data_IF_563429524191
#
_entry.id   IF_563429524191
#
_cell.length_a   1.000
_cell.length_b   1.000
_cell.length_c   1.000
_cell.angle_alpha   90.00
_cell.angle_beta   90.00
_cell.angle_gamma   90.00
#
_symmetry.space_group_name_H-M   'P 1'
#
loop_
_entity.id
_entity.type
_entity.pdbx_description
1 polymer ?
#
# COMPACT_ATOMS: atom_id res chain seq x y z
N UNK A 1 -14.11 49.67 54.84
CA UNK A 1 -14.53 48.53 54.68
C UNK A 1 -14.90 48.91 52.69
N UNK A 2 -15.22 50.31 52.28
CA UNK A 2 -15.71 50.30 51.17
C UNK A 2 -14.62 50.29 49.91
N UNK A 3 -13.12 50.72 50.54
CA UNK A 3 -12.04 50.53 49.59
C UNK A 3 -11.99 49.15 48.96
N UNK A 4 -11.27 48.20 50.41
CA UNK A 4 -11.32 46.77 50.15
C UNK A 4 -12.40 45.81 48.79
N UNK A 5 -13.36 46.53 49.19
CA UNK A 5 -14.30 45.85 48.45
C UNK A 5 -14.52 46.09 47.11
N UNK A 6 -13.71 47.59 46.86
CA UNK A 6 -13.64 47.73 45.38
C UNK A 6 -12.32 47.22 44.55
N UNK A 7 -11.16 46.92 45.53
CA UNK A 7 -9.99 46.39 45.40
C UNK A 7 -10.65 45.05 44.44
N UNK A 8 -11.32 44.49 45.57
CA UNK A 8 -11.73 42.86 45.42
C UNK A 8 -11.97 42.81 44.23
N UNK A 9 -13.07 43.64 44.02
CA UNK A 9 -13.99 43.64 43.07
C UNK A 9 -13.25 43.98 41.36
N UNK A 10 -12.07 44.41 41.29
CA UNK A 10 -11.22 44.87 40.15
C UNK A 10 -10.88 44.04 39.74
N UNK A 11 -9.94 43.11 41.04
CA UNK A 11 -9.34 41.84 40.69
C UNK A 11 -10.05 40.93 40.55
N UNK A 12 -11.28 40.41 40.52
CA UNK A 12 -12.37 39.30 40.16
C UNK A 12 -13.00 39.93 38.53
N UNK A 13 -12.51 41.31 38.40
CA UNK A 13 -12.94 41.54 36.83
C UNK A 13 -11.84 41.24 35.76
N UNK A 14 -10.88 41.60 36.48
CA UNK A 14 -9.37 41.21 35.83
C UNK A 14 -9.04 39.87 35.43
N UNK A 15 -9.32 39.12 36.34
CA UNK A 15 -9.20 37.30 36.32
C UNK A 15 -10.23 36.93 35.13
N UNK A 16 -11.18 37.66 35.62
CA UNK A 16 -12.71 37.22 34.13
C UNK A 16 -12.21 37.16 32.86
N UNK A 17 -11.85 38.64 32.62
CA UNK A 17 -11.13 39.36 31.25
C UNK A 17 -10.01 38.85 30.92
N UNK A 18 -8.92 38.22 31.96
CA UNK A 18 -7.84 37.17 31.41
C UNK A 18 -8.27 35.97 31.08
N UNK A 19 -9.55 35.30 31.96
CA UNK A 19 -9.94 33.77 31.70
C UNK A 19 -10.97 33.72 30.48
N UNK A 20 -11.68 34.66 30.28
CA UNK A 20 -12.51 34.75 28.95
C UNK A 20 -11.39 34.92 27.52
N UNK A 21 -10.33 36.41 27.56
CA UNK A 21 -9.16 36.39 26.68
C UNK A 21 -8.71 34.62 26.56
N UNK A 22 -8.31 33.96 27.44
CA UNK A 22 -7.13 32.94 27.64
C UNK A 22 -8.22 31.94 26.89
N UNK A 23 -9.76 31.82 26.81
CA UNK A 23 -10.66 30.96 26.36
C UNK A 23 -10.64 31.33 24.94
N UNK A 24 -10.61 32.43 24.52
CA UNK A 24 -10.61 33.37 23.35
C UNK A 24 -9.34 32.80 22.64
N UNK A 25 -8.27 32.71 23.14
CA UNK A 25 -6.90 32.39 22.37
C UNK A 25 -6.81 30.68 22.40
N UNK A 26 -7.36 30.22 23.12
CA UNK A 26 -7.81 28.63 23.06
C UNK A 26 -8.62 28.11 22.08
N UNK A 27 -9.74 29.08 21.58
CA UNK A 27 -10.63 28.70 21.12
C UNK A 27 -10.62 29.29 19.14
N UNK A 28 -10.03 30.68 19.26
CA UNK A 28 -9.53 31.23 18.27
C UNK A 28 -8.03 31.27 18.46
N UNK A 29 -7.45 30.27 18.97
CA UNK A 29 -5.92 29.63 18.29
C UNK A 29 -6.49 28.79 17.02
N UNK A 30 -7.03 29.90 15.58
CA UNK A 30 -6.68 29.41 14.51
C UNK A 30 -6.07 28.72 14.69
N UNK A 31 -6.32 27.23 14.04
CA UNK A 31 -5.76 26.19 14.00
C UNK A 31 -4.54 26.90 12.46
N UNK A 32 -3.51 27.26 12.99
CA UNK A 32 -2.89 27.57 11.68
C UNK A 32 -3.22 26.21 10.51
N UNK A 33 -3.34 27.04 9.41
CA UNK A 33 -3.44 26.12 8.09
C UNK A 33 -2.29 25.72 7.94
N UNK A 34 -2.16 24.27 8.97
CA UNK A 34 -0.98 23.41 8.62
C UNK A 34 -1.30 23.04 7.71
N UNK A 35 -1.39 23.80 6.60
CA UNK A 35 -1.20 23.80 4.91
C UNK A 35 0.19 23.14 5.37
N UNK A 36 0.98 22.26 5.86
CA UNK A 36 1.89 20.90 5.03
C UNK A 36 0.91 20.75 3.54
N UNK A 37 1.25 22.17 2.46
CA UNK A 37 0.63 21.88 1.30
C UNK A 37 0.73 20.68 0.97
N UNK A 38 -0.10 19.79 0.69
CA UNK A 38 -0.24 18.60 0.13
C UNK A 38 0.66 19.04 -1.71
N UNK A 39 1.77 18.16 -1.44
CA UNK A 39 3.09 17.87 -2.26
C UNK A 39 2.44 18.26 -3.73
N UNK A 40 2.68 19.02 -4.51
CA UNK A 40 2.87 18.86 -5.61
C UNK A 40 2.22 17.58 -6.61
N UNK A 41 1.68 17.12 -7.68
CA UNK A 41 1.77 15.42 -7.75
C UNK A 41 2.31 15.52 -8.92
N UNK A 42 3.74 15.08 -9.27
CA UNK A 42 4.05 14.79 -10.28
C UNK A 42 4.31 13.36 -10.86
N UNK A 43 4.83 13.05 -11.78
CA UNK A 43 4.69 11.86 -12.86
C UNK A 43 6.05 10.83 -11.57
N UNK A 44 6.58 11.29 -11.23
CA UNK A 44 7.29 10.09 -9.91
C UNK A 44 6.96 9.77 -8.92
N UNK A 45 6.11 10.51 -8.28
CA UNK A 45 4.86 10.22 -7.19
C UNK A 45 3.99 9.43 -7.92
N UNK A 46 2.96 9.29 -8.71
CA UNK A 46 2.24 8.23 -9.42
C UNK A 46 2.75 7.03 -9.80
N UNK A 47 4.52 7.13 -10.62
CA UNK A 47 5.03 6.01 -10.69
C UNK A 47 5.40 5.16 -9.48
N UNK A 48 5.79 5.95 -8.43
CA UNK A 48 6.10 5.41 -7.20
C UNK A 48 5.01 4.64 -6.49
N UNK A 49 3.39 4.94 -6.16
CA UNK A 49 2.44 4.82 -6.07
C UNK A 49 2.01 3.15 -6.91
N UNK A 50 2.48 3.53 -7.97
CA UNK A 50 2.07 2.25 -8.91
C UNK A 50 2.86 0.67 -8.72
N UNK A 51 4.40 1.12 -8.61
CA UNK A 51 5.63 0.55 -8.54
C UNK A 51 5.05 -0.58 -7.42
N UNK A 52 5.22 -0.19 -6.19
CA UNK A 52 4.63 -1.50 -5.56
C UNK A 52 3.46 -2.21 -5.51
N UNK A 53 2.38 -1.80 -6.16
CA UNK A 53 1.44 -2.67 -6.29
C UNK A 53 1.60 -3.97 -7.12
N UNK A 54 0.96 -4.65 -6.42
CA UNK A 54 1.68 -6.58 -7.10
C UNK A 54 1.30 -6.56 -8.54
N UNK A 55 1.95 -7.64 -9.29
CA UNK A 55 2.15 -7.91 -10.59
C UNK A 55 1.21 -9.47 -10.56
N UNK A 56 0.90 -9.75 -9.91
CA UNK A 56 0.72 -11.24 -10.13
C UNK A 56 -0.67 -11.70 -8.75
N UNK A 57 -1.52 -12.65 -9.20
CA UNK A 57 -2.60 -13.26 -8.13
C UNK A 57 -1.37 -13.70 -6.51
N UNK A 58 -1.79 -13.28 -5.73
CA UNK A 58 -1.37 -14.02 -4.66
C UNK A 58 -2.38 -14.18 -3.34
N UNK A 59 -2.33 -16.11 -3.80
CA UNK A 59 -3.04 -17.11 -3.06
C UNK A 59 -4.41 -16.65 -3.27
N UNK A 60 -5.36 -17.06 -2.00
CA UNK A 60 -6.96 -17.90 -2.53
C UNK A 60 -7.42 -16.89 -1.30
N UNK A 61 -6.84 -15.92 -0.25
CA UNK A 61 -7.13 -15.97 1.01
C UNK A 61 -8.04 -13.78 0.94
N UNK A 62 -7.57 -13.27 0.32
CA UNK A 62 -8.28 -11.56 -0.16
C UNK A 62 -7.54 -11.45 -1.52
N UNK A 63 -8.22 -10.92 -2.75
CA UNK A 63 -7.58 -10.76 -3.42
C UNK A 63 -7.41 -8.76 -4.06
N UNK A 64 -6.08 -8.65 -4.56
CA UNK A 64 -6.09 -7.17 -4.57
C UNK A 64 -7.23 -6.70 -5.89
N UNK A 65 -7.63 -7.66 -6.84
CA UNK A 65 -8.49 -7.75 -8.29
C UNK A 65 -9.93 -8.51 -7.82
N UNK A 66 -10.88 -7.96 -6.26
CA UNK A 66 -12.03 -8.14 -7.04
C UNK A 66 -12.95 -7.77 -6.66
N UNK A 67 -14.28 -8.30 -7.24
CA UNK A 67 -15.25 -7.09 -7.61
C UNK A 67 -16.20 -6.60 -6.28
N UNK A 68 -15.49 -6.63 -5.47
CA UNK A 68 -16.80 -6.27 -4.34
C UNK A 68 -15.92 -4.76 -3.60
N UNK A 69 -16.73 -3.87 -3.65
CA UNK A 69 -16.66 -2.77 -3.10
C UNK A 69 -16.82 -2.53 -1.63
N UNK A 70 -15.01 -2.54 -0.76
CA UNK A 70 -14.87 -2.85 0.23
C UNK A 70 -14.29 -1.00 0.85
N UNK A 71 -15.04 -0.05 1.87
CA UNK A 71 -14.46 1.03 2.17
C UNK A 71 -13.49 0.73 3.12
N UNK A 72 -12.42 -0.18 3.65
CA UNK A 72 -11.61 -0.49 4.39
C UNK A 72 -10.57 -1.25 4.11
N UNK A 73 -9.53 -1.68 4.31
CA UNK A 73 -8.28 -2.00 4.23
C UNK A 73 -8.77 -3.56 4.01
N UNK A 74 -8.71 -4.11 2.68
CA UNK A 74 -9.27 -5.00 2.28
C UNK A 74 -8.16 -6.48 1.80
N UNK A 75 -6.91 -5.83 1.53
CA UNK A 75 -6.13 -6.80 1.32
C UNK A 75 -5.78 -7.83 2.09
N UNK A 76 -5.49 -8.90 1.35
CA UNK A 76 -4.71 -9.83 2.83
C UNK A 76 -3.35 -9.50 3.42
N UNK A 77 -3.04 -9.87 4.54
CA UNK A 77 -1.58 -9.70 5.11
C UNK A 77 -0.64 -10.32 4.19
N UNK A 78 -0.94 -10.96 3.04
CA UNK A 78 0.08 -11.10 2.12
C UNK A 78 0.10 -10.89 1.17
N UNK A 79 -0.87 -10.27 0.61
CA UNK A 79 -0.74 -8.63 -0.45
C UNK A 79 0.14 -7.14 0.21
N UNK A 80 -0.46 -6.73 1.51
CA UNK A 80 0.75 -5.92 2.08
C UNK A 80 2.04 -6.39 2.61
N UNK A 81 1.89 -7.57 2.76
CA UNK A 81 3.55 -8.09 3.03
C UNK A 81 4.53 -7.79 1.34
N UNK A 82 3.61 -8.10 0.00
CA UNK A 82 4.20 -8.31 -1.12
C UNK A 82 4.55 -7.02 -1.57
N UNK A 83 3.15 -5.46 -1.01
CA UNK A 83 3.28 -4.43 -1.82
C UNK A 83 5.24 -3.62 -1.12
N UNK A 84 4.76 -3.86 0.62
CA UNK A 84 6.09 -3.77 1.50
C UNK A 84 6.94 -4.56 0.49
N UNK A 85 7.46 -4.92 0.51
CA UNK A 85 8.38 -5.96 -0.55
C UNK A 85 8.77 -4.78 -1.39
N UNK A 86 7.98 -5.23 -2.32
CA UNK A 86 7.84 -4.01 -3.55
C UNK A 86 8.32 -2.96 -3.23
N UNK A 87 8.18 -2.07 -2.44
CA UNK A 87 8.26 -1.29 -1.68
C UNK A 87 9.59 -0.82 -1.48
N UNK A 88 9.94 -1.87 -0.87
CA UNK A 88 11.64 -1.97 -0.42
C UNK A 88 12.30 -1.98 -1.20
N UNK A 89 12.33 -2.85 -1.90
CA UNK A 89 13.19 -3.00 -3.42
C UNK A 89 13.46 -2.21 -4.05
N UNK A 90 12.66 -1.02 -4.59
CA UNK A 90 12.36 -0.02 -5.34
C UNK A 90 12.71 1.15 -4.71
N UNK A 91 12.77 1.23 -3.31
CA UNK A 91 12.70 2.43 -2.76
C UNK A 91 13.51 2.69 -1.47
N UNK A 92 13.80 1.33 -1.05
CA UNK A 92 14.80 1.55 0.18
C UNK A 92 15.82 0.19 0.04
N UNK A 93 16.33 0.02 -0.66
CA UNK A 93 17.22 -0.85 -0.88
C UNK A 93 18.27 -1.21 0.39
N UNK A 94 18.76 -0.25 0.71
CA UNK A 94 19.58 -0.48 2.20
C UNK A 94 19.12 -1.29 3.36
N UNK A 95 17.49 -1.57 3.08
CA UNK A 95 16.87 -2.54 4.47
C UNK A 95 17.03 -4.19 3.62
N UNK A 96 17.89 -4.34 2.51
CA UNK A 96 18.75 -5.57 1.91
C UNK A 96 19.66 -6.23 3.04
N UNK A 97 19.33 -7.27 3.87
CA UNK A 97 20.64 -7.65 4.25
C UNK A 97 21.25 -8.77 3.64
N UNK A 98 23.01 -8.89 3.43
CA UNK A 98 23.58 -10.16 3.33
C UNK A 98 23.00 -11.21 4.66
N UNK A 99 23.05 -12.45 4.03
CA UNK A 99 22.99 -13.79 4.66
C UNK A 99 23.91 -14.63 4.81
N UNK A 100 24.95 -14.41 6.18
CA UNK A 100 26.46 -15.56 5.99
C UNK A 100 25.81 -16.78 6.11
N UNK A 101 26.66 -17.46 5.44
CA UNK A 101 26.57 -18.77 5.14
C UNK A 101 25.93 -19.48 6.32
N UNK A 102 26.56 -19.46 7.67
CA UNK A 102 26.82 -20.36 8.67
C UNK A 102 24.86 -20.18 9.03
N UNK A 103 24.33 -18.42 8.93
CA UNK A 103 23.15 -18.36 9.35
C UNK A 103 22.19 -19.32 7.99
N UNK A 104 22.81 -19.43 6.97
CA UNK A 104 21.55 -20.20 5.91
C UNK A 104 21.30 -21.21 5.90
N UNK A 105 22.75 -22.40 7.04
CA UNK A 105 22.59 -23.49 7.09
C UNK A 105 21.70 -23.81 8.32
N UNK A 106 21.85 -22.61 8.74
CA UNK A 106 20.85 -23.28 10.21
C UNK A 106 19.16 -23.07 9.84
N UNK A 107 18.91 -22.25 8.75
CA UNK A 107 17.34 -22.23 8.05
C UNK A 107 16.69 -23.21 7.79
N UNK A 108 16.90 -24.05 7.10
CA UNK A 108 16.01 -25.28 6.75
C UNK A 108 15.38 -24.72 5.42
N UNK A 109 15.77 -23.37 4.76
CA UNK A 109 14.76 -23.33 3.63
C UNK A 109 15.30 -24.15 2.06
N UNK A 110 14.72 -24.50 1.82
CA UNK A 110 14.63 -25.74 0.60
C UNK A 110 14.79 -24.10 -0.94
N UNK A 111 15.72 -24.03 -1.32
CA UNK A 111 15.80 -22.85 -2.37
C UNK A 111 17.45 -22.24 -2.24
N UNK A 112 17.60 -20.94 -2.61
CA UNK A 112 18.98 -20.38 -3.10
C UNK A 112 17.87 -19.10 -2.02
N UNK A 113 18.98 -18.83 -0.83
CA UNK A 113 18.98 -17.58 -0.20
C UNK A 113 19.85 -16.21 -0.72
N UNK A 114 18.70 -15.34 -0.59
CA UNK A 114 19.87 -14.35 -1.37
C UNK A 114 19.96 -13.17 -0.70
N UNK A 115 19.16 -13.09 0.25
CA UNK A 115 19.10 -11.62 1.36
C UNK A 115 17.71 -11.82 2.22
N UNK A 116 17.89 -11.04 3.71
CA UNK A 116 16.95 -10.89 4.29
C UNK A 116 16.86 -9.81 4.39
N UNK A 117 15.65 -9.00 5.27
CA UNK A 117 14.84 -8.23 5.60
C UNK A 117 14.67 -8.20 7.12
N UNK A 118 15.01 -7.65 8.17
CA UNK A 118 14.82 -7.36 9.51
C UNK A 118 13.11 -7.00 9.56
N UNK A 119 12.41 -8.03 10.41
CA UNK A 119 10.77 -7.27 10.99
C UNK A 119 10.60 -6.06 11.14
N UNK A 120 11.70 -5.45 11.63
CA UNK A 120 11.64 -3.81 12.08
C UNK A 120 11.77 -3.29 10.85
N UNK A 121 12.53 -3.56 9.72
CA UNK A 121 12.73 -2.72 8.76
C UNK A 121 11.69 -2.80 8.03
N UNK A 122 10.74 -4.01 8.24
CA UNK A 122 9.87 -4.31 7.02
C UNK A 122 8.09 -3.90 7.95
N UNK A 123 8.08 -3.34 9.25
CA UNK A 123 7.08 -3.09 9.63
C UNK A 123 7.24 -1.78 9.69
N UNK A 124 8.31 -1.11 9.68
CA UNK A 124 8.41 0.79 9.63
C UNK A 124 8.09 0.78 8.16
N UNK A 125 8.45 0.23 6.88
CA UNK A 125 7.73 0.24 5.71
C UNK A 125 6.53 0.23 5.09
N UNK A 126 6.14 -1.43 6.26
CA UNK A 126 4.27 -1.52 5.77
C UNK A 126 3.76 -0.15 6.91
N UNK A 127 4.07 0.19 7.63
CA UNK A 127 3.21 1.56 8.81
C UNK A 127 3.27 2.43 7.75
N UNK A 128 4.73 2.65 7.00
CA UNK A 128 4.56 4.38 5.67
C UNK A 128 3.58 3.98 4.88
N UNK A 129 3.53 2.47 4.36
CA UNK A 129 2.24 2.33 3.15
C UNK A 129 0.85 2.36 3.70
N UNK A 130 0.62 1.71 4.67
CA UNK A 130 -0.99 1.41 4.94
C UNK A 130 -1.51 2.43 6.58
N UNK A 131 -0.41 2.91 6.87
CA UNK A 131 -0.61 4.02 8.31
C UNK A 131 -0.48 2.95 9.55
N UNK A 132 -0.62 3.19 10.55
CA UNK A 132 -0.25 2.91 12.19
C UNK A 132 -1.42 2.21 12.69
N UNK A 133 -2.75 2.23 12.48
CA UNK A 133 -3.71 1.00 12.76
C UNK A 133 -4.18 -0.39 11.68
N UNK A 134 -2.77 -0.61 10.97
CA UNK A 134 -3.01 -1.48 10.01
C UNK A 134 -2.38 -2.91 10.92
N UNK A 135 -3.25 -4.37 10.62
CA UNK A 135 -2.89 -5.76 11.61
C UNK A 135 -1.71 -6.15 10.71
N UNK A 136 -1.00 -6.23 11.05
CA UNK A 136 0.24 -7.23 10.36
C UNK A 136 0.20 -8.37 11.20
N UNK A 137 0.37 -9.72 10.39
CA UNK A 137 0.77 -10.95 10.91
C UNK A 137 2.11 -11.17 10.25
N UNK A 138 2.92 -12.13 10.88
CA UNK A 138 4.14 -12.81 10.25
C UNK A 138 4.03 -13.87 9.30
N UNK A 139 4.20 -14.08 8.13
CA UNK A 139 3.63 -14.33 7.65
C UNK A 139 4.77 -15.17 6.28
N UNK A 140 4.63 -16.38 5.55
CA UNK A 140 5.50 -17.04 4.45
C UNK A 140 4.42 -16.24 3.75
N UNK A 141 5.77 -15.74 2.28
CA UNK A 141 4.86 -15.37 0.93
C UNK A 141 5.59 -15.92 -0.23
N UNK A 142 4.63 -15.62 -1.27
CA UNK A 142 4.93 -15.27 -2.79
C UNK A 142 5.40 -14.59 -3.17
N UNK A 143 6.55 -13.85 -3.73
CA UNK A 143 6.41 -12.67 -5.03
C UNK A 143 6.53 -12.81 -6.35
N UNK A 144 6.71 -14.13 -6.41
CA UNK A 144 6.64 -14.39 -7.99
C UNK A 144 6.52 -15.89 -7.70
N UNK A 145 6.68 -16.66 -9.25
CA UNK A 145 6.95 -18.07 -9.29
C UNK A 145 8.53 -18.79 -8.99
N UNK A 146 9.18 -18.09 -8.73
CA UNK A 146 10.71 -18.29 -8.44
C UNK A 146 11.19 -17.60 -7.12
N UNK A 147 10.64 -16.47 -6.88
CA UNK A 147 11.00 -15.61 -5.67
C UNK A 147 9.84 -15.83 -4.38
N UNK A 148 10.16 -16.43 -3.36
CA UNK A 148 9.25 -16.65 -2.23
C UNK A 148 10.13 -15.91 -1.08
N UNK A 149 9.68 -15.82 0.63
CA UNK A 149 9.89 -15.01 1.33
C UNK A 149 9.64 -15.76 2.44
N UNK A 150 10.40 -16.21 3.54
CA UNK A 150 10.02 -16.85 4.86
C UNK A 150 10.61 -16.33 6.07
N UNK A 151 9.16 -16.48 7.00
CA UNK A 151 9.64 -15.24 8.39
C UNK A 151 10.10 -16.49 9.21
N UNK A 152 11.40 -16.07 9.95
CA UNK A 152 12.21 -17.08 10.72
C UNK A 152 12.73 -15.93 11.52
N UNK A 153 13.07 -15.89 12.74
CA UNK A 153 14.09 -15.36 13.38
C UNK A 153 13.79 -13.74 13.66
N UNK A 154 12.68 -13.56 13.44
CA UNK A 154 12.55 -12.00 13.68
C UNK A 154 13.37 -11.39 11.67
N UNK A 155 13.56 -12.23 10.73
CA UNK A 155 13.74 -11.74 9.30
C UNK A 155 12.76 -12.38 8.03
N UNK A 156 12.43 -11.64 7.33
CA UNK A 156 12.41 -12.09 6.19
C UNK A 156 13.43 -12.66 5.19
N UNK A 157 13.55 -13.73 5.44
CA UNK A 157 14.28 -14.40 4.26
C UNK A 157 14.37 -14.70 2.89
N UNK A 158 14.51 -13.81 2.06
CA UNK A 158 14.06 -14.06 0.46
C UNK A 158 14.88 -14.84 -0.47
N UNK A 159 14.26 -15.85 -0.96
CA UNK A 159 14.92 -17.04 -1.26
C UNK A 159 14.51 -17.16 -2.92
N UNK A 160 15.20 -18.00 -3.51
CA UNK A 160 14.59 -18.68 -5.15
C UNK A 160 14.63 -20.42 -5.01
N UNK A 161 13.53 -20.90 -5.59
CA UNK A 161 12.88 -21.60 -6.11
C UNK A 161 12.53 -21.85 -7.25
N UNK A 162 13.43 -23.12 -7.87
CA UNK A 162 12.97 -23.20 -9.54
C UNK A 162 12.05 -23.81 -10.06
N UNK A 163 11.03 -22.93 -10.42
CA UNK A 163 9.68 -22.94 -10.25
C UNK A 163 9.08 -22.58 -12.41
N UNK A 164 8.54 -23.28 -12.97
CA UNK A 164 8.00 -22.97 -14.02
C UNK A 164 6.63 -21.96 -14.22
N UNK A 165 6.80 -20.91 -14.52
CA UNK A 165 5.35 -20.23 -14.49
C UNK A 165 4.31 -20.38 -15.88
N UNK A 166 3.47 -21.08 -15.97
CA UNK A 166 2.31 -21.47 -17.42
C UNK A 166 1.67 -19.80 -17.40
N UNK A 167 1.56 -18.97 -16.15
CA UNK A 167 0.59 -17.97 -16.41
C UNK A 167 1.81 -16.85 -16.48
N UNK A 168 1.07 -15.97 -17.36
CA UNK A 168 1.17 -14.60 -18.09
C UNK A 168 0.12 -13.22 -17.22
N UNK A 169 0.57 -12.58 -17.28
CA UNK A 169 0.21 -11.30 -16.85
C UNK A 169 0.13 -10.05 -17.38
N UNK A 170 -0.88 -9.64 -17.65
CA UNK A 170 -1.13 -8.30 -18.36
C UNK A 170 -1.77 -6.89 -17.51
N UNK A 171 -0.95 -5.73 -16.58
CA UNK A 171 -1.08 -5.02 -15.95
C UNK A 171 -0.46 -3.91 -16.74
N UNK A 172 -1.28 -2.90 -16.48
CA UNK A 172 -1.18 -1.44 -17.04
C UNK A 172 -1.30 -0.09 -16.53
N UNK A 173 -1.01 0.45 -15.90
CA UNK A 173 -1.21 1.79 -15.24
C UNK A 173 -2.17 2.45 -16.72
N UNK A 174 -3.35 2.97 -16.32
CA UNK A 174 -4.57 3.62 -17.89
C UNK A 174 -4.51 4.65 -17.65
N UNK A 175 -4.87 5.42 -16.31
CA UNK A 175 -4.80 6.75 -16.00
C UNK A 175 -5.39 6.78 -14.44
N UNK A 176 -4.95 7.64 -14.10
CA UNK A 176 -5.23 8.40 -12.69
C UNK A 176 -5.67 9.71 -12.70
N UNK A 177 -6.79 10.07 -11.38
CA UNK A 177 -7.57 11.24 -10.87
C UNK A 177 -6.81 11.63 -9.72
N UNK A 178 -7.27 12.98 -9.63
CA UNK A 178 -7.36 13.40 -8.24
C UNK A 178 -8.62 13.90 -7.65
N UNK A 179 -8.86 13.54 -6.29
CA UNK A 179 -9.93 14.49 -5.74
C UNK A 179 -9.64 15.38 -4.58
N UNK A 180 -10.47 15.52 -4.00
CA UNK A 180 -10.32 16.26 -2.68
C UNK A 180 -9.42 17.44 -2.90
N UNK A 181 -9.21 18.28 -3.39
CA UNK A 181 -8.09 18.77 -3.48
C UNK A 181 -6.94 18.60 -3.54
N UNK A 182 -6.71 17.22 -4.27
CA UNK A 182 -5.25 16.15 -4.33
C UNK A 182 -5.33 15.74 -3.05
N UNK A 183 -5.58 15.85 -2.02
CA UNK A 183 -5.91 14.77 -0.43
C UNK A 183 -6.10 12.98 -1.29
N UNK A 184 -6.68 13.13 -2.27
CA UNK A 184 -6.50 11.59 -2.59
C UNK A 184 -6.25 11.42 -4.53
N UNK A 185 -5.59 10.53 -4.09
CA UNK A 185 -4.94 9.74 -5.69
C UNK A 185 -5.62 9.02 -5.96
N UNK A 186 -6.38 8.37 -7.09
CA UNK A 186 -7.05 7.04 -7.62
C UNK A 186 -6.42 6.61 -8.74
N UNK A 187 -5.40 5.29 -8.75
CA UNK A 187 -4.88 4.64 -9.91
C UNK A 187 -5.76 4.04 -10.50
N UNK A 188 -5.70 3.85 -11.75
CA UNK A 188 -6.92 3.15 -12.53
C UNK A 188 -5.59 2.06 -13.32
N UNK A 189 -5.97 0.79 -13.49
CA UNK A 189 -4.90 0.14 -13.92
C UNK A 189 -6.14 -0.74 -14.59
N UNK A 190 -5.48 -1.55 -15.53
CA UNK A 190 -6.01 -3.28 -16.49
C UNK A 190 -5.53 -3.91 -15.88
N UNK A 191 -5.86 -5.29 -15.52
CA UNK A 191 -5.92 -6.83 -14.97
C UNK A 191 -6.75 -7.69 -16.01
N UNK A 192 -4.91 -8.20 -16.54
CA UNK A 192 -5.81 -9.74 -17.31
C UNK A 192 -4.38 -11.06 -17.13
N UNK A 193 -4.92 -12.08 -16.04
CA UNK A 193 -4.01 -13.24 -16.43
C UNK A 193 -4.33 -13.90 -17.23
N UNK A 194 -3.85 -14.96 -17.80
CA UNK A 194 -3.77 -15.89 -18.75
C UNK A 194 -2.60 -17.20 -18.65
N UNK A 195 -3.47 -18.41 -18.70
CA UNK A 195 -2.74 -19.40 -18.91
C UNK A 195 -2.15 -19.84 -20.76
N UNK A 196 -1.06 -19.86 -20.45
CA UNK A 196 -0.10 -19.95 -21.73
C UNK A 196 -0.26 -21.57 -22.43
N UNK A 197 -0.56 -22.55 -21.72
CA UNK A 197 -1.25 -23.79 -22.00
C UNK A 197 -2.59 -23.82 -22.12
N UNK A 198 -3.68 -23.74 -21.17
CA UNK A 198 -4.88 -23.51 -22.19
C UNK A 198 -5.61 -22.39 -22.50
N UNK A 199 -4.56 -21.53 -22.84
CA UNK A 199 -5.12 -20.06 -23.39
C UNK A 199 -6.20 -18.90 -23.32
N UNK A 200 -6.43 -19.53 -21.75
CA UNK A 200 -7.75 -19.20 -21.41
C UNK A 200 -7.41 -18.21 -20.54
N UNK A 201 -7.75 -16.71 -20.45
CA UNK A 201 -7.44 -15.35 -20.07
C UNK A 201 -8.74 -15.29 -18.70
N UNK A 202 -8.20 -14.49 -18.00
CA UNK A 202 -9.05 -14.18 -16.73
C UNK A 202 -9.20 -12.62 -16.47
N UNK A 203 -9.66 -12.14 -16.39
CA UNK A 203 -9.76 -10.31 -16.26
C UNK A 203 -10.08 -10.28 -14.61
N UNK A 204 -10.30 -11.36 -13.76
CA UNK A 204 -10.59 -11.12 -12.30
C UNK A 204 -10.06 -11.93 -11.71
N UNK A 205 -8.90 -11.31 -10.37
CA UNK A 205 -8.09 -12.27 -9.34
C UNK A 205 -9.04 -13.39 -8.69
N UNK A 206 -8.93 -14.62 -8.92
CA UNK A 206 -9.43 -15.89 -7.91
C UNK A 206 -10.48 -16.50 -8.87
N UNK A 207 -11.14 -15.84 -10.35
CA UNK A 207 -11.81 -16.40 -10.69
C UNK A 207 -11.38 -17.88 -11.81
N UNK A 208 -12.27 -18.77 -11.56
CA UNK A 208 -12.17 -19.72 -12.44
C UNK A 208 -13.04 -19.78 -13.62
N UNK A 209 -13.71 -18.66 -13.97
CA UNK A 209 -14.89 -18.79 -14.95
C UNK A 209 -13.20 -17.90 -16.47
N UNK A 210 -12.96 -17.79 -17.20
CA UNK A 210 -12.34 -17.34 -18.47
C UNK A 210 -13.44 -16.75 -19.12
N UNK A 211 -12.72 -15.13 -19.94
CA UNK A 211 -13.19 -14.41 -20.34
C UNK A 211 -13.60 -15.22 -21.85
N UNK A 212 -14.76 -15.01 -22.34
CA UNK A 212 -14.90 -15.79 -23.43
C UNK A 212 -14.20 -15.52 -25.05
N UNK A 213 -14.10 -14.16 -24.47
CA UNK A 213 -14.05 -13.11 -25.71
C UNK A 213 -12.39 -12.79 -26.14
N UNK A 214 -11.46 -13.45 -25.20
CA UNK A 214 -10.15 -12.97 -25.27
C UNK A 214 -9.43 -14.12 -24.79
N UNK A 215 -8.17 -14.77 -26.21
CA UNK A 215 -7.48 -15.99 -25.45
C UNK A 215 -5.84 -15.40 -25.64
N UNK A 216 -5.12 -16.37 -24.76
CA UNK A 216 -3.74 -16.28 -24.67
C UNK A 216 -3.34 -16.71 -26.18
N UNK A 217 -1.99 -15.50 -27.15
CA UNK A 217 -1.13 -15.59 -27.85
C UNK A 217 -0.05 -15.11 -27.63
N UNK A 218 1.47 -15.60 -28.34
CA UNK A 218 2.59 -14.94 -27.77
C UNK A 218 2.54 -13.02 -28.03
N UNK A 219 1.59 -13.08 -29.34
CA UNK A 219 1.21 -12.04 -29.94
C UNK A 219 0.10 -11.02 -29.31
N UNK A 220 -0.17 -11.28 -28.22
CA UNK A 220 -1.25 -10.60 -27.93
C UNK A 220 -1.36 -9.14 -27.63
N UNK A 221 -1.75 -8.30 -28.56
CA UNK A 221 -1.89 -6.93 -28.16
C UNK A 221 -2.93 -6.36 -26.88
N UNK A 222 -2.12 -5.75 -25.69
CA UNK A 222 -3.06 -5.79 -24.66
C UNK A 222 -3.81 -4.37 -24.87
N UNK A 223 -2.87 -3.52 -25.67
CA UNK A 223 -3.31 -2.01 -26.02
C UNK A 223 -4.95 -2.19 -27.03
N UNK A 224 -5.21 -3.46 -28.04
CA UNK A 224 -5.57 -3.59 -28.50
C UNK A 224 -7.20 -3.79 -27.89
N UNK A 225 -7.31 -4.39 -26.37
CA UNK A 225 -7.93 -5.06 -25.78
C UNK A 225 -8.15 -4.58 -24.67
N UNK A 226 -7.76 -3.69 -24.04
CA UNK A 226 -7.64 -2.94 -22.54
C UNK A 226 -8.82 -2.20 -22.27
N UNK A 227 -10.11 -1.72 -23.10
CA UNK A 227 -10.86 -1.19 -22.95
C UNK A 227 -12.36 -2.42 -22.85
N UNK A 228 -11.88 -3.45 -23.40
CA UNK A 228 -12.47 -4.87 -23.41
C UNK A 228 -12.34 -5.51 -21.91
N UNK A 229 -11.21 -5.77 -21.20
CA UNK A 229 -11.06 -6.10 -19.98
C UNK A 229 -11.51 -4.55 -18.80
N UNK A 230 -11.80 -6.11 -17.65
CA UNK A 230 -11.57 -5.10 -16.18
C UNK A 230 -11.17 -4.28 -15.77
N UNK A 231 -11.41 -3.19 -14.81
CA UNK A 231 -10.21 -2.01 -15.06
C UNK A 231 -10.32 -2.14 -12.89
N UNK A 232 -9.81 -2.05 -12.41
CA UNK A 232 -9.42 -1.40 -11.38
C UNK A 232 -8.95 -0.33 -10.23
N UNK A 233 -9.22 0.22 -9.40
CA UNK A 233 -9.37 1.57 -8.98
C UNK A 233 -8.66 1.41 -7.93
N UNK A 234 -7.49 2.04 -7.79
CA UNK A 234 -6.49 1.89 -6.44
C UNK A 234 -6.83 3.30 -5.79
N UNK A 235 -6.89 3.37 -4.59
CA UNK A 235 -7.17 4.61 -3.76
C UNK A 235 -6.25 4.68 -2.95
N UNK A 236 -5.53 6.28 -3.01
CA UNK A 236 -4.51 6.64 -1.91
C UNK A 236 -4.86 7.80 -1.12
N UNK A 237 -4.54 8.29 0.23
CA UNK A 237 -4.42 9.34 0.81
C UNK A 237 -3.57 9.86 1.28
N UNK A 238 -3.58 11.34 1.58
CA UNK A 238 -2.20 11.92 1.83
C UNK A 238 -3.05 11.93 3.08
N UNK A 239 -1.99 11.46 3.98
CA UNK A 239 -1.67 11.33 5.49
C UNK A 239 -0.36 11.49 6.12
N UNK A 240 0.14 12.54 7.22
CA UNK A 240 0.88 12.34 8.05
C UNK A 240 2.35 12.64 7.45
N UNK A 241 2.47 13.44 6.29
CA UNK A 241 3.25 13.99 4.62
C UNK A 241 3.09 13.29 3.77
N UNK A 242 2.25 12.34 3.52
CA UNK A 242 2.59 11.09 2.90
C UNK A 242 1.26 10.55 1.93
N UNK A 243 1.29 9.53 1.03
CA UNK A 243 -0.01 8.88 0.29
C UNK A 243 0.12 7.49 0.98
N UNK A 244 -0.72 7.42 2.04
CA UNK A 244 -0.94 5.78 2.13
C UNK A 244 -2.11 4.78 1.34
N UNK A 245 -2.15 3.44 0.79
CA UNK A 245 -2.65 3.11 0.00
C UNK A 245 -4.39 2.60 1.22
N UNK A 246 -5.19 2.82 0.71
CA UNK A 246 -6.80 3.18 0.98
C UNK A 246 -7.60 1.52 0.79
N UNK A 247 -7.40 1.07 -0.49
CA UNK A 247 -8.27 0.23 -1.05
C UNK A 247 -8.55 0.26 -2.42
N UNK A 248 -8.51 -0.80 -3.03
CA UNK A 248 -8.99 -1.27 -4.68
C UNK A 248 -10.40 -1.39 -4.80
N UNK A 249 -11.17 -1.04 -6.01
CA UNK A 249 -12.28 -1.21 -6.55
C UNK A 249 -11.99 -1.83 -8.11
N UNK A 250 -12.68 -2.25 -8.04
CA UNK A 250 -13.23 -3.39 -10.07
C UNK A 250 -14.25 -2.17 -9.87
N UNK A 251 -14.25 -1.26 -11.64
CA UNK A 251 -15.16 -0.58 -12.11
C UNK A 251 -15.34 -1.70 -13.94
#
# INVERSE_FOLDING_TARGET
MKLIKKLVMYICVALIVGLICFTFSKTFAFKSDDNSAIPEIDSNLITKLYTYLPSKEIGNTQTLYNTYYLTVNNISYITQALMTYNYIINYDEFKLKTVPEEEKNNLNIEGTILYKITKEDFINALTYLFGTNERYYDTDFKINSNLKAKFKNDNYYIYEENTIDNIIYYKGLDSYTLTDNRETIKLNEYYLRCNKETKECFDKEGSDTPVSYIKYSENLDINSIKDKIKRYEHVFKYESDHYIWISTEGI
#
